data_IF_460786851952
#
_entry.id   IF_460786851952
#
_cell.length_a   1.000
_cell.length_b   1.000
_cell.length_c   1.000
_cell.angle_alpha   90.00
_cell.angle_beta   90.00
_cell.angle_gamma   90.00
#
_symmetry.space_group_name_H-M   'P 1'
#
loop_
_entity.id
_entity.type
_entity.pdbx_description
1 polymer ?
#
# COMPACT_ATOMS: atom_id res chain seq x y z
N UNK A 1 -4.95 -18.79 10.52
CA UNK A 1 -5.14 -17.62 9.93
C UNK A 1 -4.34 -16.74 9.95
N UNK A 2 -3.47 -16.13 8.98
CA UNK A 2 -2.38 -15.80 8.57
C UNK A 2 -2.00 -14.23 9.39
N UNK A 3 -1.35 -13.70 9.99
CA UNK A 3 -0.88 -12.58 9.95
C UNK A 3 -1.39 -11.40 8.77
N UNK A 4 -2.26 -10.35 9.25
CA UNK A 4 -2.34 -9.25 8.54
C UNK A 4 -1.09 -8.40 8.26
N UNK A 5 -0.52 -8.86 6.50
CA UNK A 5 0.71 -8.62 5.84
C UNK A 5 0.67 -6.94 5.86
N UNK A 6 1.59 -6.20 5.36
CA UNK A 6 1.31 -4.63 4.85
C UNK A 6 0.74 -4.98 3.66
N UNK A 7 1.30 -6.20 2.68
CA UNK A 7 0.54 -6.97 1.19
C UNK A 7 -0.37 -6.69 1.03
N UNK A 8 -1.42 -7.42 2.16
CA UNK A 8 -2.59 -7.72 2.10
C UNK A 8 -3.30 -6.75 2.32
N UNK A 9 -2.81 -5.11 2.76
CA UNK A 9 -3.52 -4.03 3.42
C UNK A 9 -3.47 -3.16 2.13
N UNK A 10 -1.96 -3.32 1.17
CA UNK A 10 -1.76 -2.86 -0.09
C UNK A 10 -2.73 -3.61 -1.29
N UNK A 11 -3.40 -4.70 -1.15
CA UNK A 11 -3.96 -5.37 -1.84
C UNK A 11 -5.61 -5.23 -1.60
N UNK A 12 -5.98 -4.86 -0.73
CA UNK A 12 -7.50 -4.65 -0.37
C UNK A 12 -7.57 -2.89 -1.01
N UNK A 13 -6.80 -1.98 -0.88
CA UNK A 13 -6.38 -0.86 -1.34
C UNK A 13 -6.19 -1.03 -3.07
N UNK A 14 -5.80 -1.42 -3.69
CA UNK A 14 -5.84 -1.78 -5.09
C UNK A 14 -7.02 -2.21 -5.54
N UNK A 15 -7.79 -3.30 -4.85
CA UNK A 15 -9.37 -3.69 -4.74
C UNK A 15 -10.17 -2.45 -5.06
N UNK A 16 -10.36 -1.73 -4.21
CA UNK A 16 -10.88 -0.39 -3.57
C UNK A 16 -10.38 0.79 -4.81
N UNK A 17 -9.35 0.66 -5.36
CA UNK A 17 -9.21 1.65 -6.44
C UNK A 17 -8.13 2.76 -6.03
N UNK A 18 -7.79 2.77 -4.83
CA UNK A 18 -6.90 3.81 -4.27
C UNK A 18 -5.50 3.83 -4.29
N UNK A 19 -4.79 2.36 -5.17
CA UNK A 19 -3.91 2.66 -5.31
C UNK A 19 -3.37 1.54 -6.93
N UNK A 20 -2.68 2.04 -7.35
CA UNK A 20 -2.47 1.47 -8.55
C UNK A 20 -1.52 -0.09 -8.86
N UNK A 21 -2.40 -0.79 -10.20
CA UNK A 21 -1.63 -1.89 -9.60
C UNK A 21 -0.16 -1.78 -10.28
N UNK A 22 0.31 -0.85 -10.88
CA UNK A 22 2.09 -0.99 -11.06
C UNK A 22 2.42 0.92 -11.05
N UNK A 23 3.64 0.67 -10.25
CA UNK A 23 4.26 1.94 -10.18
C UNK A 23 4.38 3.18 -11.63
N UNK A 24 3.62 3.89 -11.94
CA UNK A 24 4.11 4.95 -12.48
C UNK A 24 5.72 4.81 -12.92
N UNK A 25 6.51 5.13 -12.09
CA UNK A 25 8.35 5.22 -12.17
C UNK A 25 8.44 6.80 -12.26
N UNK A 26 7.25 7.70 -12.30
CA UNK A 26 7.86 8.99 -12.43
C UNK A 26 8.49 9.55 -11.57
N UNK A 27 9.21 10.58 -11.64
CA UNK A 27 9.99 11.03 -10.71
C UNK A 27 9.49 11.15 -9.00
N UNK A 28 8.18 12.11 -9.59
CA UNK A 28 6.88 12.07 -8.70
C UNK A 28 6.17 11.10 -8.07
N UNK A 29 6.54 10.60 -7.01
CA UNK A 29 5.28 9.26 -6.84
C UNK A 29 3.79 10.18 -6.59
N UNK A 30 3.38 9.66 -7.14
CA UNK A 30 1.60 9.91 -7.15
C UNK A 30 0.96 9.43 -6.15
N UNK A 31 0.03 9.94 -5.98
CA UNK A 31 -0.86 9.68 -4.37
C UNK A 31 -1.04 8.37 -4.51
N UNK A 32 -1.31 7.44 -5.83
CA UNK A 32 -1.55 6.00 -5.70
C UNK A 32 -0.87 5.05 -5.46
N UNK A 33 0.39 5.87 -5.76
CA UNK A 33 1.73 4.69 -5.87
C UNK A 33 1.66 3.90 -5.20
N UNK A 34 1.84 2.22 -5.56
CA UNK A 34 1.94 0.81 -4.65
C UNK A 34 3.40 0.72 -3.26
N UNK A 35 4.44 1.83 -4.23
CA UNK A 35 5.90 2.01 -3.25
C UNK A 35 4.82 2.84 -1.29
N UNK A 36 4.14 3.97 -1.96
CA UNK A 36 3.99 4.51 -1.56
C UNK A 36 2.67 4.25 -0.30
N UNK A 37 2.10 2.81 -0.77
CA UNK A 37 0.90 2.48 -0.28
C UNK A 37 1.77 1.34 1.08
N UNK A 38 2.65 0.54 0.26
CA UNK A 38 3.35 -0.13 0.81
C UNK A 38 3.88 0.44 2.91
N UNK A 39 4.36 1.71 2.21
CA UNK A 39 5.15 2.32 2.96
C UNK A 39 3.82 2.41 4.68
N UNK A 40 3.04 2.97 4.33
CA UNK A 40 1.67 3.51 4.51
C UNK A 40 1.07 2.40 5.24
N UNK A 41 1.12 1.54 4.90
CA UNK A 41 0.80 -0.11 5.52
C UNK A 41 1.77 -0.45 6.40
N UNK A 42 2.96 -1.05 6.30
CA UNK A 42 3.96 -0.57 7.32
C UNK A 42 3.21 -0.08 8.44
N UNK A 43 3.73 1.53 8.05
CA UNK A 43 3.45 2.36 9.56
C UNK A 43 1.77 2.37 10.15
N UNK A 44 0.91 1.73 9.31
CA UNK A 44 0.01 1.56 10.03
C UNK A 44 -0.31 0.10 10.42
N UNK A 45 0.48 -1.09 10.19
CA UNK A 45 0.56 -2.08 11.48
C UNK A 45 1.71 -2.09 12.23
N UNK A 46 2.75 -1.14 12.38
CA UNK A 46 3.79 -0.72 13.30
C UNK A 46 2.62 0.08 14.26
N UNK A 47 1.90 0.41 14.05
CA UNK A 47 0.73 1.77 15.04
C UNK A 47 -0.47 1.06 15.57
N UNK A 48 -0.42 -0.13 14.54
CA UNK A 48 -1.84 -1.14 15.31
C UNK A 48 -1.52 -2.45 16.22
N UNK A 49 0.02 -2.45 16.53
CA UNK A 49 0.67 -3.43 17.22
C UNK A 49 0.68 -2.39 18.38
#
# INVERSE_FOLDING_TARGET
MGKKTPQDIVRKWMKAGKVKKKCCRSKSRCKKCPVLALKKAKTKLAAAA
#
